data_IF_344767728793
#
_entry.id   IF_344767728793
#
_cell.length_a   1.000
_cell.length_b   1.000
_cell.length_c   1.000
_cell.angle_alpha   90.00
_cell.angle_beta   90.00
_cell.angle_gamma   90.00
#
_symmetry.space_group_name_H-M   'P 1'
#
loop_
_entity.id
_entity.type
_entity.pdbx_description
1 polymer ?
#
# COMPACT_ATOMS: atom_id res chain seq x y z
N UNK A 1 -10.67 -13.15 -7.91
CA UNK A 1 -9.52 -11.99 -8.80
C UNK A 1 -8.97 -11.68 -7.06
N UNK A 2 -7.94 -11.46 -6.95
CA UNK A 2 -8.04 -10.93 -5.81
C UNK A 2 -6.58 -9.52 -6.20
N UNK A 3 -7.16 -8.60 -5.62
CA UNK A 3 -5.84 -7.53 -5.46
C UNK A 3 -5.42 -7.22 -4.18
N UNK A 4 -4.35 -6.38 -4.57
CA UNK A 4 -3.16 -5.88 -3.22
C UNK A 4 -2.72 -4.35 -3.60
N UNK A 5 -3.36 -3.82 -3.01
CA UNK A 5 -3.02 -2.49 -2.09
C UNK A 5 -1.31 -2.60 -1.58
N UNK A 6 -0.44 -1.96 -2.88
CA UNK A 6 1.04 -1.38 -2.59
C UNK A 6 1.02 0.19 -2.66
N UNK A 7 1.51 1.17 -1.63
CA UNK A 7 2.01 1.79 -1.14
C UNK A 7 3.19 2.06 -2.11
N UNK A 8 2.77 3.50 -2.97
CA UNK A 8 3.72 4.04 -3.54
C UNK A 8 4.14 5.83 -3.39
N UNK A 9 5.14 6.08 -3.99
CA UNK A 9 5.52 7.37 -4.10
C UNK A 9 5.52 7.29 -5.13
N UNK A 10 4.88 8.78 -5.74
CA UNK A 10 4.61 9.19 -7.14
C UNK A 10 6.02 9.79 -7.57
N UNK A 11 6.79 10.68 -7.00
CA UNK A 11 7.50 11.73 -6.85
C UNK A 11 9.07 10.55 -7.59
N UNK A 12 9.41 9.20 -7.38
CA UNK A 12 10.21 8.62 -7.14
C UNK A 12 10.24 7.44 -8.66
N UNK A 13 8.99 8.27 -9.49
CA UNK A 13 8.44 7.42 -10.64
C UNK A 13 8.05 8.36 -12.01
N UNK A 14 8.58 9.38 -12.03
CA UNK A 14 8.05 10.70 -12.76
C UNK A 14 8.77 10.74 -13.81
N UNK A 15 9.68 9.71 -14.41
CA UNK A 15 10.53 9.78 -15.40
C UNK A 15 9.99 8.88 -16.54
N UNK A 16 10.56 9.03 -17.73
CA UNK A 16 9.56 8.08 -18.66
C UNK A 16 10.37 6.08 -18.72
N UNK A 17 9.74 5.56 -18.66
CA UNK A 17 10.06 4.15 -19.06
C UNK A 17 10.83 4.54 -20.08
N UNK A 18 11.97 3.25 -19.86
CA UNK A 18 13.01 3.45 -21.37
C UNK A 18 12.39 2.54 -22.50
N UNK A 19 12.77 2.11 -23.48
CA UNK A 19 11.93 1.47 -24.80
C UNK A 19 12.04 0.41 -24.70
N UNK A 20 13.32 -0.13 -24.37
CA UNK A 20 14.26 -1.75 -23.91
C UNK A 20 13.63 -2.17 -23.25
N UNK A 21 14.30 -2.30 -21.99
CA UNK A 21 14.48 -3.12 -20.43
C UNK A 21 14.05 -2.22 -19.07
N UNK A 22 13.86 -3.46 -18.66
CA UNK A 22 13.84 -2.75 -16.69
C UNK A 22 15.11 -2.66 -16.19
N UNK A 23 16.32 -3.39 -16.95
CA UNK A 23 17.63 -2.89 -16.55
C UNK A 23 18.28 -1.50 -16.86
N UNK A 24 17.32 -0.59 -17.53
CA UNK A 24 17.17 0.36 -18.38
C UNK A 24 16.64 1.74 -16.99
N UNK A 25 15.75 1.18 -16.51
CA UNK A 25 15.01 1.86 -15.26
C UNK A 25 16.01 3.02 -14.55
N UNK A 26 15.34 4.29 -14.37
CA UNK A 26 16.00 4.83 -13.17
C UNK A 26 15.36 3.78 -11.55
N UNK A 27 16.62 4.07 -10.63
CA UNK A 27 17.24 3.41 -9.77
C UNK A 27 16.30 4.16 -8.37
N UNK A 28 15.68 5.48 -8.71
CA UNK A 28 15.18 6.00 -7.25
C UNK A 28 13.80 5.15 -6.95
N UNK A 29 13.10 5.12 -7.72
CA UNK A 29 11.75 4.42 -7.69
C UNK A 29 11.55 2.51 -6.89
N UNK A 30 12.84 1.78 -7.59
CA UNK A 30 13.37 0.68 -7.04
C UNK A 30 13.85 0.97 -5.58
N UNK A 31 15.05 1.82 -5.33
CA UNK A 31 15.66 1.61 -3.98
C UNK A 31 14.75 2.32 -3.05
N UNK A 32 13.64 3.30 -3.13
CA UNK A 32 12.87 3.76 -2.27
C UNK A 32 11.34 3.34 -2.31
N UNK A 33 10.51 3.20 -3.30
CA UNK A 33 9.16 2.43 -3.16
C UNK A 33 9.65 0.71 -3.17
N UNK A 34 10.68 0.00 -3.67
CA UNK A 34 11.01 -1.08 -3.37
C UNK A 34 12.00 -1.65 -2.18
N UNK A 35 12.13 -0.98 -1.66
CA UNK A 35 13.11 -0.84 -0.56
C UNK A 35 12.16 -2.30 0.21
N UNK A 36 13.56 -3.83 -0.07
CA UNK A 36 12.84 -4.96 0.35
C UNK A 36 13.65 -5.05 2.19
N UNK A 37 12.78 -5.71 2.66
CA UNK A 37 13.44 -6.38 3.96
C UNK A 37 13.62 -8.02 3.67
N UNK A 38 14.41 -8.52 3.86
CA UNK A 38 14.90 -9.76 4.09
C UNK A 38 14.39 -10.57 2.60
N UNK A 39 14.60 -9.63 1.63
CA UNK A 39 14.76 -10.00 0.07
C UNK A 39 12.67 -10.34 0.07
N UNK A 40 11.43 -9.40 0.64
CA UNK A 40 10.53 -9.10 0.77
C UNK A 40 9.88 -7.88 0.66
N UNK A 41 8.96 -7.83 0.22
CA UNK A 41 8.02 -6.51 -0.19
C UNK A 41 6.28 -6.49 0.37
N UNK A 42 6.09 -5.69 0.99
CA UNK A 42 5.09 -5.86 1.88
C UNK A 42 3.50 -4.97 0.47
N UNK A 43 2.87 -5.95 0.87
CA UNK A 43 1.61 -5.73 -0.07
C UNK A 43 0.02 -5.76 1.33
N UNK A 44 -0.65 -5.22 0.69
CA UNK A 44 -2.40 -5.66 1.67
C UNK A 44 -3.01 -6.56 0.61
N UNK A 45 -3.76 -7.52 0.84
CA UNK A 45 -4.48 -8.17 -0.14
C UNK A 45 -5.58 -7.30 -0.03
N UNK A 46 -6.41 -7.42 -0.80
CA UNK A 46 -8.26 -7.44 -0.75
C UNK A 46 -8.97 -7.83 -1.75
N UNK A 47 -10.33 -8.16 -1.81
CA UNK A 47 -10.94 -8.93 -3.11
C UNK A 47 -11.77 -7.60 -4.10
N UNK A 48 -11.56 -6.54 -4.22
CA UNK A 48 -11.63 -5.15 -4.97
C UNK A 48 -10.66 -4.20 -5.58
N UNK A 49 -10.94 -3.83 -6.65
CA UNK A 49 -9.87 -2.79 -7.33
C UNK A 49 -10.41 -0.86 -6.86
N UNK A 50 -11.40 -1.33 -6.59
CA UNK A 50 -12.39 0.22 -6.28
C UNK A 50 -11.62 0.69 -4.65
N UNK A 51 -11.55 1.89 -4.78
CA UNK A 51 -10.72 2.41 -3.44
C UNK A 51 -11.39 2.88 -2.20
N UNK A 52 -12.78 3.02 -3.02
CA UNK A 52 -13.93 3.39 -2.28
C UNK A 52 -14.79 2.48 -2.03
N UNK A 53 -14.96 1.63 -2.09
CA UNK A 53 -15.81 0.42 -0.98
C UNK A 53 -15.65 0.25 0.34
N UNK A 54 -16.48 0.06 0.77
CA UNK A 54 -16.57 -0.05 2.41
C UNK A 54 -15.27 -1.06 2.72
N UNK A 55 -15.03 -2.09 2.25
CA UNK A 55 -13.83 -2.83 2.55
C UNK A 55 -12.85 -2.53 2.71
N UNK A 56 -12.47 -1.75 0.86
CA UNK A 56 -10.87 -1.30 0.99
C UNK A 56 -11.48 -0.08 1.88
N UNK A 57 -11.49 0.91 1.92
CA UNK A 57 -12.25 2.25 2.96
C UNK A 57 -11.59 1.48 4.48
N UNK A 58 -11.71 0.59 5.26
CA UNK A 58 -11.43 -0.30 6.16
C UNK A 58 -10.06 -0.77 6.14
N UNK A 59 -9.63 -1.26 4.69
CA UNK A 59 -8.21 -1.52 4.93
C UNK A 59 -7.35 -0.48 4.31
N UNK A 60 -7.73 0.68 3.94
CA UNK A 60 -6.75 1.75 3.98
C UNK A 60 -6.62 2.32 5.23
N UNK A 61 -7.74 2.59 6.33
CA UNK A 61 -7.89 3.20 7.60
C UNK A 61 -6.96 1.62 7.99
N UNK A 62 -7.36 0.56 8.46
CA UNK A 62 -6.02 -0.35 8.97
C UNK A 62 -4.37 0.20 8.10
N UNK A 63 -4.15 0.21 7.68
CA UNK A 63 -2.32 0.67 6.62
C UNK A 63 -2.25 2.08 7.81
N UNK A 64 -3.37 2.70 7.33
CA UNK A 64 -2.92 4.09 8.21
C UNK A 64 -2.74 4.16 9.81
N UNK A 65 -3.49 3.76 10.23
CA UNK A 65 -3.23 3.26 11.53
C UNK A 65 -1.98 1.95 12.17
N UNK A 66 -1.63 1.84 11.25
CA UNK A 66 -0.14 1.66 11.29
C UNK A 66 1.11 2.83 11.82
N UNK A 67 0.44 4.23 11.30
CA UNK A 67 1.48 4.87 11.53
C UNK A 67 1.30 5.75 12.37
N UNK A 68 2.00 7.28 12.55
CA UNK A 68 2.55 7.94 13.57
C UNK A 68 1.50 9.35 13.28
N UNK A 69 0.41 8.89 12.72
CA UNK A 69 -1.08 9.68 12.77
C UNK A 69 -1.53 9.44 11.41
N UNK A 70 -2.08 10.37 11.08
CA UNK A 70 -3.30 10.37 9.43
C UNK A 70 -2.35 11.22 9.04
N UNK A 71 -1.91 10.81 7.32
CA UNK A 71 -1.43 11.08 6.28
C UNK A 71 -2.28 10.75 4.90
N UNK A 72 -1.61 11.61 3.72
CA UNK A 72 -2.45 10.92 2.64
C UNK A 72 -1.63 9.62 2.34
N UNK A 73 -2.19 8.57 1.59
CA UNK A 73 -1.84 7.34 1.19
C UNK A 73 -1.46 7.69 -0.86
N UNK A 74 -0.77 7.43 -1.73
CA UNK A 74 -0.75 6.58 -2.54
C UNK A 74 -0.37 5.48 -2.86
N UNK A 75 -1.29 4.87 -3.53
CA UNK A 75 -1.06 3.30 -3.66
C UNK A 75 -1.64 2.67 -5.17
N UNK A 76 -1.22 2.27 -5.84
CA UNK A 76 -1.54 1.23 -6.73
C UNK A 76 -1.98 -0.17 -6.08
N UNK A 77 -3.20 -0.38 -7.19
CA UNK A 77 -3.28 -1.74 -7.08
C UNK A 77 -2.49 -3.21 -8.00
N UNK A 78 -2.11 -4.30 -7.42
CA UNK A 78 -1.68 -5.35 -8.35
C UNK A 78 -2.58 -6.23 -8.35
N UNK A 79 -2.55 -6.62 -9.22
CA UNK A 79 -3.61 -7.97 -9.59
C UNK A 79 -2.59 -9.51 -9.23
N UNK A 80 -3.61 -10.58 -9.13
CA UNK A 80 -3.05 -12.15 -9.10
C UNK A 80 -2.66 -12.13 -10.61
N UNK A 81 -2.99 -11.45 -11.60
CA UNK A 81 -2.00 -11.71 -12.78
C UNK A 81 -1.26 -10.84 -13.46
N UNK A 82 -0.90 -9.53 -12.32
CA UNK A 82 0.04 -8.86 -12.29
C UNK A 82 1.48 -9.89 -11.75
N UNK A 83 1.33 -10.51 -10.58
CA UNK A 83 1.81 -11.15 -9.40
C UNK A 83 1.93 -12.90 -9.97
N UNK A 84 1.59 -13.31 -10.74
CA UNK A 84 1.74 -14.43 -11.14
C UNK A 84 2.41 -14.19 -13.07
N UNK A 85 2.35 -13.75 -13.62
CA UNK A 85 3.28 -13.35 -14.69
C UNK A 85 4.34 -13.10 -14.49
N UNK A 86 4.78 -12.76 -13.40
CA UNK A 86 6.21 -12.39 -12.80
C UNK A 86 6.44 -13.32 -11.95
N UNK A 87 5.91 -14.58 -12.01
CA UNK A 87 6.32 -15.82 -11.09
C UNK A 87 6.71 -15.29 -9.48
N UNK A 88 5.98 -14.23 -8.78
CA UNK A 88 6.20 -13.73 -7.54
C UNK A 88 5.67 -14.58 -6.29
N UNK A 89 5.74 -15.45 -5.59
CA UNK A 89 5.75 -15.54 -4.58
C UNK A 89 5.25 -15.15 -3.25
N UNK A 90 3.72 -15.26 -2.98
CA UNK A 90 3.48 -14.51 -1.25
C UNK A 90 3.71 -15.33 -0.44
N UNK A 91 3.13 -14.42 1.07
CA UNK A 91 3.54 -15.01 2.32
C UNK A 91 2.61 -14.50 3.24
N UNK A 92 1.56 -14.80 4.00
CA UNK A 92 0.56 -14.35 4.95
C UNK A 92 1.84 -13.88 5.89
N UNK A 93 2.02 -12.61 6.27
CA UNK A 93 2.15 -12.31 7.60
C UNK A 93 1.74 -11.20 8.38
N UNK A 94 1.93 -11.03 9.61
CA UNK A 94 1.09 -9.78 10.61
C UNK A 94 1.63 -9.05 10.30
N UNK A 95 0.32 -7.73 9.46
CA UNK A 95 0.80 -6.26 9.53
C UNK A 95 0.96 -5.66 10.35
N UNK A 96 1.17 -4.55 10.13
CA UNK A 96 2.08 -3.37 10.97
C UNK A 96 1.01 -2.86 11.35
N UNK A 97 -0.94 -3.44 11.97
CA UNK A 97 -1.51 -2.14 12.32
C UNK A 97 -2.27 -2.62 13.80
N UNK A 98 -3.11 -1.75 14.29
CA UNK A 98 -3.62 -1.78 15.38
C UNK A 98 -5.45 -1.89 15.02
N UNK A 99 -5.57 -2.30 13.68
CA UNK A 99 -6.91 -2.44 13.57
C UNK A 99 -7.03 -4.01 13.78
N UNK A 100 -7.27 -4.97 14.67
CA UNK A 100 -7.03 -6.05 14.73
C UNK A 100 -7.38 -7.05 13.37
N UNK A 101 -8.96 -6.71 13.10
CA UNK A 101 -9.30 -7.59 11.86
C UNK A 101 -8.88 -7.53 10.65
N UNK A 102 -7.46 -6.69 10.45
CA UNK A 102 -7.04 -6.20 9.02
C UNK A 102 -5.62 -6.94 9.42
N UNK A 103 -5.15 -7.56 10.57
CA UNK A 103 -3.41 -7.79 10.70
C UNK A 103 -3.12 -8.84 9.64
N UNK A 104 -4.26 -10.11 9.34
CA UNK A 104 -4.34 -11.60 8.68
C UNK A 104 -4.10 -10.19 6.89
N UNK A 105 -4.31 -9.50 7.00
CA UNK A 105 -4.88 -9.29 5.51
C UNK A 105 -3.27 -8.75 4.94
N UNK A 106 -2.48 -8.66 5.28
CA UNK A 106 -0.81 -8.23 4.75
C UNK A 106 -0.26 -9.89 4.40
N UNK A 107 0.20 -9.23 3.32
CA UNK A 107 1.34 -10.38 2.56
C UNK A 107 2.38 -9.57 2.34
N UNK A 108 3.80 -10.31 2.54
CA UNK A 108 4.91 -9.64 1.49
C UNK A 108 4.76 -10.75 0.68
N UNK A 109 5.27 -10.14 -0.39
CA UNK A 109 6.49 -10.71 -2.00
C UNK A 109 7.95 -11.26 -1.67
N UNK A 110 8.03 -12.35 -1.51
CA UNK A 110 8.87 -13.13 -0.92
C UNK A 110 10.00 -13.96 -1.82
N UNK A 111 10.81 -13.94 -1.78
CA UNK A 111 12.04 -14.96 -2.86
C UNK A 111 12.21 -13.92 -3.59
N UNK A 112 12.24 -12.22 -3.37
CA UNK A 112 12.66 -11.67 -4.57
C UNK A 112 14.45 -11.79 -4.71
N UNK A 113 14.27 -11.23 -5.80
CA UNK A 113 15.74 -11.37 -6.28
C UNK A 113 15.94 -10.11 -7.78
N UNK A 114 16.72 -9.64 -8.36
CA UNK A 114 16.95 -8.34 -8.37
C UNK A 114 16.16 -8.43 -10.42
N UNK A 115 16.57 -9.69 -10.82
CA UNK A 115 15.40 -9.59 -11.84
C UNK A 115 13.92 -9.52 -11.82
N UNK A 116 13.30 -10.44 -10.43
CA UNK A 116 11.81 -9.96 -9.57
C UNK A 116 11.60 -8.83 -9.75
N UNK A 117 12.62 -7.90 -8.82
CA UNK A 117 12.23 -6.80 -8.42
C UNK A 117 12.24 -5.63 -9.36
N UNK A 118 13.52 -5.92 -10.31
CA UNK A 118 13.03 -5.22 -11.54
C UNK A 118 12.15 -4.99 -12.55
N UNK A 119 11.51 -6.30 -12.77
CA UNK A 119 10.09 -6.49 -13.61
C UNK A 119 9.13 -5.80 -12.53
N UNK A 120 8.99 -6.08 -11.34
CA UNK A 120 7.86 -5.53 -10.53
C UNK A 120 7.95 -3.98 -10.38
N UNK A 121 9.53 -3.66 -10.24
CA UNK A 121 9.13 -2.16 -10.50
C UNK A 121 8.59 -1.59 -11.91
N UNK A 122 8.83 -2.17 -12.97
CA UNK A 122 8.38 -1.75 -14.03
C UNK A 122 6.86 -1.80 -14.33
N UNK A 123 6.32 -2.58 -13.44
CA UNK A 123 5.18 -3.17 -13.33
C UNK A 123 4.12 -1.62 -12.25
N UNK A 124 4.84 -1.41 -11.40
CA UNK A 124 4.70 -0.03 -10.14
C UNK A 124 4.79 1.28 -11.24
N UNK A 125 5.61 1.17 -12.21
CA UNK A 125 6.05 2.45 -12.70
C UNK A 125 4.89 2.59 -13.91
N UNK A 126 4.37 1.48 -14.46
CA UNK A 126 3.52 1.98 -15.66
C UNK A 126 1.90 2.32 -14.74
N UNK A 127 1.87 2.06 -13.81
CA UNK A 127 0.78 1.89 -12.93
C UNK A 127 0.34 3.14 -12.09
N UNK A 128 1.82 3.79 -11.92
CA UNK A 128 2.05 5.43 -11.39
C UNK A 128 1.61 6.44 -12.21
N UNK A 129 2.03 5.83 -13.13
CA UNK A 129 2.15 6.64 -14.19
C UNK A 129 0.45 6.61 -15.59
N UNK A 130 0.14 6.12 -14.84
CA UNK A 130 -1.54 5.40 -15.79
C UNK A 130 -2.98 6.39 -14.34
N UNK A 131 -3.16 7.04 -15.44
CA UNK A 131 -4.08 8.02 -14.08
C UNK A 131 -5.73 7.11 -13.86
N UNK A 132 -5.59 5.84 -14.37
CA UNK A 132 -6.69 4.93 -14.19
C UNK A 132 -6.28 3.88 -12.85
N UNK A 133 -5.24 3.78 -12.89
CA UNK A 133 -4.50 2.83 -12.00
C UNK A 133 -3.69 3.47 -10.40
N UNK A 134 -3.30 4.79 -10.67
CA UNK A 134 -2.42 5.54 -9.75
C UNK A 134 -3.93 5.67 -8.67
N UNK A 135 -3.49 6.00 -7.47
CA UNK A 135 -4.80 5.94 -6.73
C UNK A 135 -4.15 6.89 -5.64
N UNK A 136 -5.20 8.11 -4.78
CA UNK A 136 -4.56 9.24 -4.13
C UNK A 136 -5.74 8.89 -3.08
N UNK A 137 -5.45 8.95 -2.03
CA UNK A 137 -6.62 8.84 -0.85
C UNK A 137 -5.66 10.01 0.05
N UNK A 138 -6.75 11.77 0.31
CA UNK A 138 -6.01 12.26 1.03
C UNK A 138 -5.75 11.85 2.35
N UNK A 139 -5.48 13.59 3.39
CA UNK A 139 -5.74 13.03 4.75
C UNK A 139 -7.26 12.95 5.71
N UNK A 140 -7.29 14.38 5.00
CA UNK A 140 -8.92 14.38 5.13
C UNK A 140 -9.72 13.13 4.68
N UNK A 141 -9.84 12.43 3.44
CA UNK A 141 -10.39 11.14 3.34
C UNK A 141 -9.85 9.76 4.51
N UNK A 142 -8.66 10.00 4.57
CA UNK A 142 -8.37 8.60 5.45
C UNK A 142 -9.26 9.42 7.04
N UNK A 143 -9.54 10.39 7.12
CA UNK A 143 -9.73 11.10 8.27
C UNK A 143 -11.14 10.48 8.77
N UNK A 144 -11.98 10.43 7.46
CA UNK A 144 -13.26 10.29 7.17
C UNK A 144 -13.58 9.16 7.28
N UNK A 145 -12.73 7.94 6.69
CA UNK A 145 -12.76 6.87 7.29
C UNK A 145 -12.81 6.02 8.55
N UNK A 146 -11.55 6.84 9.06
CA UNK A 146 -11.98 6.11 10.20
C UNK A 146 -12.52 7.01 11.14
N UNK A 147 -13.21 8.12 11.07
CA UNK A 147 -14.29 8.50 11.74
C UNK A 147 -15.73 7.92 11.73
N UNK A 148 -16.06 7.06 10.36
CA UNK A 148 -16.78 6.49 9.43
C UNK A 148 -16.76 4.74 10.57
N UNK A 149 -15.77 4.43 11.08
CA UNK A 149 -15.16 3.23 11.50
C UNK A 149 -15.41 3.10 13.37
N UNK A 150 -14.81 4.12 13.99
CA UNK A 150 -14.24 4.65 15.04
C UNK A 150 -14.68 6.13 15.13
N UNK A 151 -16.14 6.35 16.10
CA UNK A 151 -16.77 7.83 15.99
C UNK A 151 -16.24 8.34 17.03
N UNK A 152 -15.09 7.92 17.82
CA UNK A 152 -15.17 8.65 19.03
C UNK A 152 -13.61 8.04 19.34
N UNK A 153 -12.80 8.86 19.83
CA UNK A 153 -11.54 8.60 20.50
C UNK A 153 -11.19 6.84 21.28
N UNK A 154 -12.53 7.34 22.69
CA UNK A 154 -12.29 5.84 23.16
C UNK A 154 -12.88 4.96 21.92
N UNK A 155 -12.93 4.73 20.78
CA UNK A 155 -13.37 3.38 19.79
C UNK A 155 -12.23 3.05 18.86
N UNK A 156 -11.91 4.11 19.21
CA UNK A 156 -10.21 3.90 18.37
C UNK A 156 -9.36 2.91 18.96
N UNK A 157 -8.35 1.56 18.36
CA UNK A 157 -7.57 0.65 18.87
C UNK A 157 -6.64 1.52 20.66
N UNK A 158 -6.56 0.85 21.05
CA UNK A 158 -5.72 1.22 22.21
C UNK A 158 -4.47 2.07 22.30
N UNK A 159 -4.11 1.29 21.25
CA UNK A 159 -2.32 2.48 21.01
C UNK A 159 -2.35 3.68 20.14
N UNK A 160 -3.52 3.77 19.43
CA UNK A 160 -4.20 5.18 18.53
C UNK A 160 -4.77 6.11 19.33
N UNK A 161 -5.65 6.01 20.52
CA UNK A 161 -6.00 6.22 21.84
C UNK A 161 -5.09 7.23 22.81
N UNK A 162 -3.88 6.93 22.51
CA UNK A 162 -2.34 7.50 22.89
C UNK A 162 -2.17 8.47 22.25
N UNK A 163 -2.25 8.73 21.13
CA UNK A 163 -1.47 9.56 19.90
C UNK A 163 -2.41 10.60 19.62
N UNK A 164 -1.45 11.34 20.00
CA UNK A 164 -1.76 13.02 20.01
C UNK A 164 -2.35 13.13 18.34
N UNK A 165 -1.62 12.49 17.29
CA UNK A 165 -2.36 13.15 15.64
C UNK A 165 -3.32 12.17 15.64
N UNK A 166 -3.71 11.46 16.00
CA UNK A 166 -4.81 10.22 16.23
C UNK A 166 -6.16 10.46 16.73
N UNK A 167 -5.72 11.56 18.30
CA UNK A 167 -6.75 11.76 18.82
C UNK A 167 -7.53 13.29 18.16
N UNK A 168 -6.39 14.25 17.58
CA UNK A 168 -6.78 15.36 16.89
C UNK A 168 -7.88 15.67 16.10
N UNK A 169 -7.55 14.33 14.94
CA UNK A 169 -8.91 14.29 14.20
C UNK A 169 -10.39 14.35 14.79
N UNK A 170 -10.53 14.07 15.95
CA UNK A 170 -12.31 14.46 16.84
C UNK A 170 -11.67 15.53 17.22
N UNK A 171 -10.95 16.45 17.88
CA UNK A 171 -11.41 17.70 18.05
C UNK A 171 -11.54 18.89 17.05
#
# INVERSE_FOLDING_TARGET
MSYYIRKVDSQYWEDELPQDNYLNMAVDGVTNCCRTSSNALSIWKTESNNPYDDYNKKLLTAIALGRDGPAPITFIFLSDDDLSSLELALKQTPGNTSYVEFIDNHRDIINLTLDKIGRLAWVIHEKVNNDNEYNIISCEEITDFTKGIFQEVSSLPEKNQGDRKWKRIYL
#
